data_IF_359533405236
#
_entry.id   IF_359533405236
#
_cell.length_a   1.000
_cell.length_b   1.000
_cell.length_c   1.000
_cell.angle_alpha   90.00
_cell.angle_beta   90.00
_cell.angle_gamma   90.00
#
_symmetry.space_group_name_H-M   'P 1'
#
loop_
_entity.id
_entity.type
_entity.pdbx_description
1 polymer ?
#
# COMPACT_ATOMS: atom_id res chain seq x y z
N UNK A 1 -12.69 4.03 -7.47
CA UNK A 1 -12.92 3.82 -9.16
C UNK A 1 -12.25 4.28 -9.59
N UNK A 2 -11.51 3.18 -10.64
CA UNK A 2 -10.55 3.84 -11.64
C UNK A 2 -11.22 4.50 -12.56
N UNK A 3 -11.14 5.94 -13.16
CA UNK A 3 -11.93 6.11 -14.26
C UNK A 3 -11.64 5.17 -15.67
N UNK A 4 -12.45 4.84 -16.29
CA UNK A 4 -12.27 4.21 -17.19
C UNK A 4 -12.32 2.94 -17.10
N UNK A 5 -12.43 2.00 -15.99
CA UNK A 5 -12.99 0.62 -15.53
C UNK A 5 -14.24 0.40 -14.79
N UNK A 6 -14.69 -0.10 -15.66
CA UNK A 6 -16.41 -0.55 -15.15
C UNK A 6 -16.62 -1.79 -14.92
N UNK A 7 -15.75 -2.78 -15.29
CA UNK A 7 -15.21 -4.04 -14.92
C UNK A 7 -14.76 -4.45 -13.80
N UNK A 8 -14.04 -3.83 -13.06
CA UNK A 8 -13.33 -4.52 -11.56
C UNK A 8 -14.20 -3.33 -10.53
N UNK A 9 -14.06 -3.86 -9.46
CA UNK A 9 -14.57 -3.23 -7.96
C UNK A 9 -13.61 -2.67 -7.67
N UNK A 10 -13.94 -1.23 -7.41
CA UNK A 10 -13.39 -0.50 -6.54
C UNK A 10 -12.07 -0.57 -5.19
N UNK A 11 -12.49 -1.84 -5.04
CA UNK A 11 -11.32 -2.84 -4.07
C UNK A 11 -11.20 -4.01 -4.30
N UNK A 12 -10.20 -4.76 -4.14
CA UNK A 12 -9.45 -6.08 -4.36
C UNK A 12 -9.20 -6.58 -2.85
N UNK A 13 -10.14 -7.72 -2.63
CA UNK A 13 -9.47 -8.20 -1.57
C UNK A 13 -8.27 -9.29 -1.85
N UNK A 14 -7.15 -9.16 -0.65
CA UNK A 14 -6.07 -10.17 -0.91
C UNK A 14 -6.03 -10.78 -0.39
N UNK A 15 -5.51 -12.10 -0.02
CA UNK A 15 -5.22 -13.28 0.80
C UNK A 15 -4.47 -12.75 1.81
N UNK A 16 -4.48 -12.89 3.13
CA UNK A 16 -3.54 -12.58 4.52
C UNK A 16 -2.29 -13.53 4.28
N UNK A 17 -1.13 -13.07 4.65
CA UNK A 17 0.11 -13.99 3.80
C UNK A 17 0.70 -13.87 5.63
N UNK A 18 1.07 -12.77 6.36
CA UNK A 18 1.33 -12.58 7.38
C UNK A 18 0.22 -12.67 8.52
N UNK A 19 0.27 -13.73 9.59
CA UNK A 19 -0.21 -13.64 10.81
C UNK A 19 -0.43 -12.60 11.58
N UNK A 20 1.02 -12.28 12.22
CA UNK A 20 1.69 -11.57 12.86
C UNK A 20 1.28 -9.71 12.64
N UNK A 21 1.68 -9.46 11.09
CA UNK A 21 1.32 -8.75 11.18
C UNK A 21 -0.25 -7.09 11.30
N UNK A 22 -0.09 -6.50 11.12
CA UNK A 22 -1.40 -5.95 11.39
C UNK A 22 -1.69 -5.71 9.53
N UNK A 23 -3.50 -5.64 9.56
CA UNK A 23 -3.98 -5.53 8.45
C UNK A 23 -4.70 -4.11 8.07
N UNK A 24 -4.77 -3.88 7.30
CA UNK A 24 -5.03 -2.57 7.17
C UNK A 24 -5.65 -2.61 4.81
N UNK A 25 -6.96 -1.94 4.99
CA UNK A 25 -6.90 -1.26 3.55
C UNK A 25 -5.85 -0.04 3.05
N UNK A 26 -5.35 -0.56 1.82
CA UNK A 26 -4.72 0.49 1.10
C UNK A 26 -5.43 1.02 0.00
N UNK A 27 -5.62 2.26 0.92
CA UNK A 27 -6.07 3.38 -0.60
C UNK A 27 -4.80 4.10 -1.67
N UNK A 28 -5.19 3.83 -3.12
CA UNK A 28 -4.03 4.60 -3.99
C UNK A 28 -4.61 5.57 -4.94
N UNK A 29 -3.20 6.45 -5.25
CA UNK A 29 -3.46 7.40 -5.99
C UNK A 29 -2.43 7.68 -6.79
N UNK A 30 -2.05 8.77 -7.59
CA UNK A 30 -0.81 8.86 -8.24
C UNK A 30 0.15 10.28 -7.60
N UNK A 31 -0.59 11.19 -6.55
CA UNK A 31 -0.18 11.81 -5.76
C UNK A 31 0.00 11.29 -4.42
N UNK A 32 1.46 12.33 -4.22
CA UNK A 32 1.66 12.46 -2.63
C UNK A 32 0.87 13.38 -1.73
N UNK A 33 0.08 12.19 -0.77
CA UNK A 33 -0.69 12.75 -0.08
C UNK A 33 -0.21 13.25 1.01
N UNK A 34 -0.76 14.64 1.61
CA UNK A 34 -0.35 15.79 2.55
C UNK A 34 -1.95 15.64 3.05
N UNK A 35 -2.62 15.19 3.64
CA UNK A 35 -4.07 15.05 4.07
C UNK A 35 -5.09 14.11 4.35
N UNK A 36 -6.00 14.41 4.27
CA UNK A 36 -7.19 13.96 4.16
C UNK A 36 -7.33 12.25 3.18
N UNK A 37 -7.09 11.18 3.00
CA UNK A 37 -7.49 10.46 2.20
C UNK A 37 -9.14 10.82 1.10
N UNK A 38 -9.22 10.93 0.03
CA UNK A 38 -10.25 11.00 -0.57
C UNK A 38 -11.34 9.04 -0.42
N UNK A 39 -10.67 8.27 -0.10
CA UNK A 39 -11.50 7.26 -0.18
C UNK A 39 -11.11 6.88 1.17
N UNK A 40 -11.52 5.83 2.32
CA UNK A 40 -11.90 5.64 3.64
C UNK A 40 -10.54 3.99 2.78
N UNK A 41 -9.73 4.57 4.11
CA UNK A 41 -8.76 3.61 4.45
C UNK A 41 -7.71 3.89 5.39
N UNK A 42 -7.11 2.63 5.95
CA UNK A 42 -6.04 2.42 6.61
C UNK A 42 -4.38 3.22 6.82
N UNK A 43 -4.29 3.22 5.24
CA UNK A 43 -2.68 3.57 4.59
C UNK A 43 -3.06 4.05 2.72
N UNK A 44 -2.11 4.73 2.55
CA UNK A 44 -2.37 5.80 1.37
C UNK A 44 -0.75 5.21 0.64
N UNK A 45 -0.76 5.03 -0.29
CA UNK A 45 0.21 4.67 -1.91
C UNK A 45 0.45 4.82 -3.08
N UNK A 46 0.61 4.72 -4.02
CA UNK A 46 0.57 4.83 -5.40
C UNK A 46 0.77 4.37 -5.84
N UNK A 47 0.98 2.83 -6.20
CA UNK A 47 0.76 1.86 -6.53
C UNK A 47 0.06 0.60 -6.50
N UNK A 48 -0.10 0.39 -5.02
CA UNK A 48 -0.66 -0.72 -4.65
C UNK A 48 -2.60 -1.86 -5.46
N UNK A 49 -2.98 -0.65 -5.16
CA UNK A 49 -4.14 -1.14 -6.52
C UNK A 49 -3.87 -1.85 -7.93
N UNK A 50 -3.08 -0.74 -8.39
CA UNK A 50 -2.36 -0.89 -9.78
C UNK A 50 -2.05 -2.73 -10.01
N UNK A 51 -1.05 -3.16 -9.16
CA UNK A 51 -0.78 -4.09 -8.85
C UNK A 51 -1.65 -5.00 -8.79
N UNK A 52 -2.41 -4.62 -7.59
CA UNK A 52 -3.48 -5.59 -7.11
C UNK A 52 -4.64 -5.96 -8.47
N UNK A 53 -4.80 -5.18 -8.99
CA UNK A 53 -6.02 -5.16 -10.51
C UNK A 53 -4.86 -6.00 -11.55
N UNK A 54 -3.81 -5.95 -11.74
CA UNK A 54 -3.35 -6.71 -12.78
C UNK A 54 -3.01 -8.00 -12.31
N UNK A 55 -2.81 -8.59 -11.14
CA UNK A 55 -2.41 -9.88 -10.90
C UNK A 55 -4.19 -10.58 -10.44
N UNK A 56 -5.18 -9.92 -10.32
CA UNK A 56 -6.30 -10.42 -10.20
C UNK A 56 -6.66 -10.72 -11.15
N UNK A 57 -6.39 -10.06 -12.72
CA UNK A 57 -6.84 -10.24 -14.20
C UNK A 57 -6.34 -11.26 -14.30
N UNK A 58 -4.93 -11.49 -13.90
CA UNK A 58 -3.75 -12.66 -14.20
C UNK A 58 -4.09 -14.17 -13.58
N UNK A 59 -5.01 -13.77 -12.20
CA UNK A 59 -5.18 -14.75 -11.25
C UNK A 59 -3.80 -15.15 -10.98
N UNK A 60 -2.77 -14.41 -11.07
CA UNK A 60 -1.24 -14.48 -9.88
C UNK A 60 -1.44 -13.69 -8.74
N UNK A 61 -1.46 -14.74 -7.26
CA UNK A 61 -1.11 -14.18 -6.14
C UNK A 61 -0.06 -12.71 -6.28
N UNK A 62 -0.81 -11.64 -5.27
CA UNK A 62 -0.02 -10.68 -4.94
C UNK A 62 -0.08 -10.88 -3.27
N UNK A 63 0.74 -10.34 -2.28
CA UNK A 63 1.50 -10.22 -1.18
C UNK A 63 1.84 -8.95 -1.45
N UNK A 64 0.83 -8.32 -0.12
CA UNK A 64 1.56 -6.29 -0.40
C UNK A 64 1.91 -5.98 1.01
N UNK A 65 3.02 -5.59 1.45
CA UNK A 65 3.19 -5.34 3.05
C UNK A 65 4.37 -3.27 2.49
N UNK A 66 3.46 -3.13 3.91
CA UNK A 66 3.88 -1.56 3.76
C UNK A 66 4.60 -1.00 5.21
N UNK A 67 5.15 -0.20 5.17
CA UNK A 67 5.85 0.60 6.40
C UNK A 67 5.05 1.82 6.01
N UNK A 68 5.06 2.02 6.97
CA UNK A 68 4.08 3.72 7.30
C UNK A 68 5.38 4.33 7.29
N UNK A 69 5.27 5.76 6.68
CA UNK A 69 6.55 6.10 6.52
C UNK A 69 5.94 7.90 7.00
N UNK A 70 5.33 8.17 7.20
CA UNK A 70 4.26 9.38 7.61
C UNK A 70 3.21 9.20 8.04
N UNK A 71 2.65 10.76 8.64
CA UNK A 71 1.56 10.47 8.66
C UNK A 71 0.39 11.14 7.71
N UNK A 72 0.53 11.09 6.48
CA UNK A 72 -0.18 12.19 5.28
C UNK A 72 -0.62 13.59 5.62
N UNK A 73 0.14 14.31 6.30
CA UNK A 73 0.28 15.51 6.73
C UNK A 73 0.94 16.27 5.90
N UNK A 74 1.32 17.85 6.70
CA UNK A 74 1.61 18.78 6.15
C UNK A 74 2.81 18.95 6.26
N UNK A 75 3.40 17.76 8.06
CA UNK A 75 4.86 17.22 7.49
C UNK A 75 5.65 16.26 7.00
N UNK A 76 4.78 15.09 5.88
CA UNK A 76 4.65 14.01 5.76
C UNK A 76 5.92 14.02 4.63
N UNK A 77 6.39 15.08 3.80
CA UNK A 77 7.68 15.55 2.74
C UNK A 77 9.02 15.15 4.14
N UNK A 78 8.89 15.41 5.14
CA UNK A 78 10.22 15.57 5.98
C UNK A 78 10.15 13.90 6.56
N UNK A 79 8.92 13.62 6.94
CA UNK A 79 8.84 12.58 8.40
C UNK A 79 9.36 11.12 7.20
N UNK A 80 8.84 11.30 5.69
CA UNK A 80 8.77 10.39 4.76
C UNK A 80 10.69 10.37 4.42
N UNK A 81 10.87 11.47 4.17
CA UNK A 81 12.99 11.66 4.14
C UNK A 81 13.31 10.69 5.21
N UNK A 82 13.23 11.22 6.25
CA UNK A 82 13.88 10.57 7.37
C UNK A 82 13.35 8.77 7.67
N UNK A 83 12.66 8.35 7.12
CA UNK A 83 11.93 7.13 7.30
C UNK A 83 12.45 6.14 6.21
N UNK A 84 13.16 6.63 5.28
CA UNK A 84 13.47 6.16 3.83
C UNK A 84 14.53 4.50 4.50
N UNK A 85 15.68 5.02 4.72
CA UNK A 85 16.29 3.38 5.44
C UNK A 85 15.88 2.70 6.43
N UNK A 86 15.11 2.95 7.47
CA UNK A 86 14.63 2.50 8.54
C UNK A 86 13.59 1.58 7.48
N UNK A 87 12.78 2.10 6.92
CA UNK A 87 11.48 1.36 5.80
C UNK A 87 12.24 0.17 5.45
N UNK A 88 13.59 0.73 4.47
CA UNK A 88 14.07 -0.34 3.52
C UNK A 88 14.45 -1.84 4.31
N UNK A 89 15.16 -1.33 5.53
CA UNK A 89 16.37 -2.19 6.79
C UNK A 89 15.12 -3.67 7.25
N UNK A 90 13.69 -2.62 7.38
CA UNK A 90 12.28 -3.28 8.11
C UNK A 90 11.73 -4.02 7.12
N UNK A 91 11.84 -3.75 5.64
CA UNK A 91 11.37 -4.54 4.97
C UNK A 91 12.04 -5.84 4.15
N UNK A 92 13.49 -5.17 4.10
CA UNK A 92 14.83 -6.65 4.14
C UNK A 92 14.55 -7.62 5.40
N UNK A 93 14.52 -7.11 6.58
CA UNK A 93 14.61 -8.62 7.80
C UNK A 93 13.12 -8.93 7.85
N UNK A 94 11.99 -8.56 6.96
CA UNK A 94 10.62 -9.20 7.41
C UNK A 94 11.45 -10.08 5.89
N UNK A 95 11.93 -9.23 5.00
CA UNK A 95 12.04 -10.50 3.46
C UNK A 95 12.94 -11.70 3.93
N UNK A 96 14.50 -11.66 4.57
CA UNK A 96 15.27 -12.47 4.95
C UNK A 96 14.65 -13.65 6.70
N UNK A 97 13.32 -13.30 6.74
CA UNK A 97 13.13 -14.07 7.79
C UNK A 97 11.79 -15.26 7.28
N UNK A 98 11.19 -14.39 6.34
CA UNK A 98 10.00 -15.03 5.79
C UNK A 98 10.47 -16.19 4.45
N UNK A 99 11.39 -15.69 3.99
CA UNK A 99 12.20 -16.18 2.25
C UNK A 99 13.56 -16.38 2.74
#
# INVERSE_FOLDING_TARGET
>A
VTPLDDHLAAEIHLQTHFADLPKGICGTGDSFETGQPKVACDVVDMEGYALAKVCHKLGVRLISVKYITDGADDTAHLDWEENLLLGAQKLLALYQNHF
#
